data_IF_148840662318
#
_entry.id   IF_148840662318
#
_cell.length_a   1.000
_cell.length_b   1.000
_cell.length_c   1.000
_cell.angle_alpha   90.00
_cell.angle_beta   90.00
_cell.angle_gamma   90.00
#
_symmetry.space_group_name_H-M   'P 1'
#
loop_
_entity.id
_entity.type
_entity.pdbx_description
1 polymer ?
#
# COMPACT_ATOMS: atom_id res chain seq x y z
N UNK A 1 -22.05 -28.40 45.80
CA UNK A 1 -20.75 -28.23 44.71
C UNK A 1 -20.54 -28.39 43.74
N UNK A 2 -21.11 -27.13 42.63
CA UNK A 2 -20.48 -27.34 41.09
C UNK A 2 -21.13 -26.14 40.66
N UNK A 3 -20.78 -24.88 41.31
CA UNK A 3 -21.11 -23.56 41.06
C UNK A 3 -19.29 -22.73 40.56
N UNK A 4 -18.51 -23.41 40.67
CA UNK A 4 -17.05 -23.17 40.08
C UNK A 4 -16.95 -23.34 38.74
N UNK A 5 -17.39 -24.34 38.17
CA UNK A 5 -17.27 -24.97 36.43
C UNK A 5 -17.64 -23.97 35.35
N UNK A 6 -18.71 -23.03 35.73
CA UNK A 6 -19.42 -22.28 34.99
C UNK A 6 -18.87 -20.74 34.87
N UNK A 7 -18.04 -20.64 35.61
CA UNK A 7 -17.31 -19.35 35.62
C UNK A 7 -16.31 -19.50 34.52
N UNK A 8 -15.55 -21.09 34.85
CA UNK A 8 -14.49 -20.87 33.74
C UNK A 8 -14.52 -20.88 32.36
N UNK A 9 -16.00 -21.70 32.18
CA UNK A 9 -16.39 -21.81 30.92
C UNK A 9 -17.10 -20.24 29.99
N UNK A 10 -17.82 -19.67 31.04
CA UNK A 10 -17.98 -18.24 30.14
C UNK A 10 -16.38 -17.50 30.10
N UNK A 11 -15.75 -17.14 31.29
CA UNK A 11 -14.32 -16.49 30.78
C UNK A 11 -13.90 -17.03 29.59
N UNK A 12 -13.85 -18.55 29.32
CA UNK A 12 -12.85 -19.12 27.97
C UNK A 12 -13.81 -18.36 26.68
N UNK A 13 -15.41 -18.53 27.23
CA UNK A 13 -15.66 -17.88 25.93
C UNK A 13 -15.83 -16.73 25.49
N UNK A 14 -15.72 -16.24 26.65
CA UNK A 14 -15.81 -14.44 26.40
C UNK A 14 -14.29 -14.16 25.92
N UNK A 15 -13.27 -14.82 26.23
CA UNK A 15 -12.00 -14.64 25.67
C UNK A 15 -11.84 -15.06 24.34
N UNK A 16 -12.41 -16.72 24.09
CA UNK A 16 -12.85 -16.77 22.69
C UNK A 16 -13.51 -15.91 21.43
N UNK A 17 -14.63 -15.18 22.29
CA UNK A 17 -15.23 -13.91 21.21
C UNK A 17 -14.77 -13.13 21.13
N UNK A 18 -13.72 -12.15 22.05
CA UNK A 18 -12.87 -11.25 21.73
C UNK A 18 -11.72 -11.40 20.98
N UNK A 19 -11.23 -12.64 21.04
CA UNK A 19 -10.08 -12.77 19.97
C UNK A 19 -10.73 -13.53 18.53
N UNK A 20 -12.04 -13.69 18.26
CA UNK A 20 -12.47 -13.67 17.25
C UNK A 20 -13.22 -12.54 16.98
N UNK A 21 -13.56 -11.63 17.89
CA UNK A 21 -14.08 -9.96 16.94
C UNK A 21 -12.77 -9.34 17.24
N UNK A 22 -11.55 -8.78 17.38
CA UNK A 22 -10.48 -8.80 17.16
C UNK A 22 -9.37 -9.19 15.92
N UNK A 23 -9.98 -10.33 15.72
CA UNK A 23 -9.27 -10.72 14.19
C UNK A 23 -10.21 -10.64 12.73
N UNK A 24 -11.41 -10.10 12.99
CA UNK A 24 -12.46 -9.61 12.06
C UNK A 24 -12.52 -8.28 11.87
N UNK A 25 -11.81 -7.09 12.53
CA UNK A 25 -11.75 -5.84 12.53
C UNK A 25 -10.49 -5.39 11.43
N UNK A 26 -9.49 -6.19 11.09
CA UNK A 26 -8.37 -5.66 10.12
C UNK A 26 -9.68 -5.24 8.69
N UNK A 27 -10.52 -6.12 8.12
CA UNK A 27 -10.99 -5.87 6.96
C UNK A 27 -11.90 -4.22 7.06
N UNK A 28 -12.16 -4.13 8.19
CA UNK A 28 -13.34 -2.96 8.23
C UNK A 28 -12.25 -1.90 8.59
N UNK A 29 -11.15 -1.92 9.16
CA UNK A 29 -10.08 -1.17 10.14
C UNK A 29 -9.77 -0.42 8.46
N UNK A 30 -9.04 -1.70 7.46
CA UNK A 30 -8.45 -1.03 6.59
C UNK A 30 -9.41 0.09 5.95
N UNK A 31 -10.88 -0.52 5.20
CA UNK A 31 -11.78 -0.11 4.55
C UNK A 31 -11.89 1.40 5.00
N UNK A 32 -12.14 1.38 6.35
CA UNK A 32 -12.45 3.05 7.15
C UNK A 32 -10.77 3.87 7.17
N UNK A 33 -9.68 3.16 6.94
CA UNK A 33 -8.84 4.21 6.42
C UNK A 33 -8.38 4.83 5.02
N UNK A 34 -9.25 4.01 4.50
CA UNK A 34 -8.90 4.27 2.65
C UNK A 34 -9.57 5.44 2.08
N UNK A 35 -9.37 6.04 1.70
CA UNK A 35 -9.83 7.80 1.16
C UNK A 35 -10.69 7.10 0.29
N UNK A 36 -11.98 7.47 0.14
CA UNK A 36 -12.84 7.07 -0.89
C UNK A 36 -12.48 8.16 -2.25
N UNK A 37 -12.38 7.36 -3.23
CA UNK A 37 -12.29 8.01 -4.42
C UNK A 37 -14.08 8.29 -5.35
N UNK A 38 -14.31 9.37 -5.34
CA UNK A 38 -15.59 9.32 -6.07
C UNK A 38 -16.04 8.45 -7.22
N UNK A 39 -16.96 7.91 -7.10
CA UNK A 39 -17.42 6.88 -8.02
C UNK A 39 -17.01 6.89 -9.55
N UNK A 40 -15.82 5.84 -9.82
CA UNK A 40 -15.12 6.00 -11.17
C UNK A 40 -16.52 5.28 -11.38
N UNK A 41 -17.57 5.54 -12.48
CA UNK A 41 -18.22 4.82 -13.38
C UNK A 41 -18.14 3.52 -13.37
N UNK A 42 -18.19 2.19 -13.10
CA UNK A 42 -17.54 0.90 -13.13
C UNK A 42 -18.85 0.73 -14.61
N UNK A 43 -17.95 0.47 -15.75
CA UNK A 43 -18.67 0.21 -17.25
C UNK A 43 -18.54 -1.07 -17.34
N UNK A 44 -19.65 -1.72 -17.49
CA UNK A 44 -19.99 -3.12 -17.83
C UNK A 44 -18.69 -3.68 -18.44
N UNK A 45 -18.00 -2.83 -19.51
CA UNK A 45 -17.08 -3.24 -20.19
C UNK A 45 -15.67 -3.24 -19.84
N UNK A 46 -15.92 -2.55 -18.28
CA UNK A 46 -14.42 -3.06 -17.74
C UNK A 46 -13.73 -4.46 -17.70
N UNK A 47 -12.50 -4.76 -17.75
CA UNK A 47 -12.11 -5.97 -17.37
C UNK A 47 -11.64 -6.19 -15.83
N UNK A 48 -11.51 -7.31 -15.04
CA UNK A 48 -11.64 -8.00 -14.31
C UNK A 48 -10.04 -6.78 -13.59
N UNK A 49 -9.16 -6.73 -14.21
CA UNK A 49 -8.06 -6.23 -13.60
C UNK A 49 -8.49 -4.22 -13.69
N UNK A 50 -9.05 -4.00 -14.67
CA UNK A 50 -9.30 -2.75 -13.96
C UNK A 50 -10.70 -2.14 -13.10
N UNK A 51 -11.38 -3.40 -13.27
CA UNK A 51 -11.94 -2.88 -11.79
C UNK A 51 -11.35 -3.23 -10.53
N UNK A 52 -10.05 -4.19 -10.54
CA UNK A 52 -9.57 -4.34 -9.20
C UNK A 52 -8.43 -2.80 -9.10
N UNK A 53 -7.90 -2.26 -10.66
CA UNK A 53 -7.31 -1.15 -10.38
C UNK A 53 -8.14 0.21 -9.66
N UNK A 54 -9.15 0.20 -9.97
CA UNK A 54 -10.01 1.30 -9.61
C UNK A 54 -10.88 1.42 -8.40
N UNK A 55 -11.03 -0.31 -8.30
CA UNK A 55 -11.98 -0.18 -6.53
C UNK A 55 -11.00 -0.70 -5.18
N UNK A 56 -9.27 -0.70 -5.76
CA UNK A 56 -8.87 -1.21 -4.44
C UNK A 56 -7.24 -0.50 -4.80
N UNK A 57 -6.79 -0.99 -5.86
CA UNK A 57 -5.06 -0.01 -5.86
C UNK A 57 -5.47 1.74 -6.12
N UNK A 58 -5.94 2.24 -6.80
CA UNK A 58 -6.25 3.53 -6.51
C UNK A 58 -6.45 4.36 -5.21
N UNK A 59 -7.15 3.43 -4.95
CA UNK A 59 -7.69 3.89 -2.88
C UNK A 59 -6.28 3.76 -2.36
N UNK A 60 -5.76 2.54 -2.18
CA UNK A 60 -4.65 1.80 -1.57
C UNK A 60 -3.14 2.98 -1.93
N UNK A 61 -3.87 3.42 -2.83
CA UNK A 61 -1.97 4.42 -3.53
C UNK A 61 -2.10 5.53 -2.69
N UNK A 62 -3.30 5.68 -3.06
CA UNK A 62 -3.69 7.04 -2.35
C UNK A 62 -3.42 7.51 -0.98
N UNK A 63 -3.96 6.18 -0.05
CA UNK A 63 -3.50 6.15 1.44
C UNK A 63 -2.23 6.51 1.25
N UNK A 64 -1.17 5.38 0.50
CA UNK A 64 0.20 4.69 1.20
C UNK A 64 0.99 6.50 0.16
N UNK A 65 0.67 7.47 -0.38
CA UNK A 65 1.03 8.31 -1.10
C UNK A 65 2.16 9.50 -0.47
N UNK A 66 2.02 9.21 0.74
CA UNK A 66 3.25 9.80 1.64
C UNK A 66 4.36 8.61 1.81
N UNK A 67 4.05 7.89 1.82
CA UNK A 67 4.89 6.67 2.43
C UNK A 67 5.97 6.40 1.37
N UNK A 68 5.02 6.76 0.31
CA UNK A 68 5.51 5.82 -1.15
C UNK A 68 6.31 7.26 -1.35
N UNK A 69 6.28 8.52 -1.42
CA UNK A 69 7.34 9.50 -1.09
C UNK A 69 8.13 9.51 -0.35
N UNK A 70 8.27 9.00 0.53
CA UNK A 70 9.38 9.25 1.62
C UNK A 70 10.47 7.79 1.30
N UNK A 71 9.50 6.86 0.88
CA UNK A 71 10.12 5.69 1.02
C UNK A 71 11.34 5.49 -0.64
N UNK A 72 10.98 6.60 -1.39
CA UNK A 72 11.43 6.71 -2.96
C UNK A 72 12.62 7.94 -2.39
N UNK A 73 12.17 9.07 -1.33
CA UNK A 73 13.79 9.93 -1.03
C UNK A 73 14.47 9.26 -0.41
N UNK A 74 14.19 8.34 0.50
CA UNK A 74 15.36 7.43 1.32
C UNK A 74 15.88 7.08 0.64
N UNK A 75 14.99 6.38 -0.74
CA UNK A 75 16.52 5.27 -1.52
C UNK A 75 17.09 6.17 -2.54
N UNK A 76 16.94 7.51 -2.65
CA UNK A 76 17.60 8.18 -3.60
C UNK A 76 18.81 8.51 -2.45
N UNK A 77 18.48 8.61 -1.80
CA UNK A 77 19.64 9.40 -0.07
C UNK A 77 20.56 7.96 -0.20
N UNK A 78 20.51 7.40 -0.51
CA UNK A 78 21.04 5.93 0.08
C UNK A 78 21.77 5.90 -1.27
N UNK A 79 21.75 6.02 -2.02
CA UNK A 79 21.87 6.23 -3.46
C UNK A 79 22.90 7.85 -3.89
N UNK A 80 23.38 8.48 -3.34
CA UNK A 80 24.77 9.24 -2.80
C UNK A 80 23.61 10.64 -3.13
N UNK A 81 22.39 10.41 -3.00
CA UNK A 81 21.54 11.97 -3.15
C UNK A 81 21.35 12.32 -5.33
N UNK A 82 22.01 11.57 -5.99
CA UNK A 82 22.58 11.74 -7.48
C UNK A 82 21.04 12.25 -7.84
N UNK A 83 19.92 11.66 -7.48
CA UNK A 83 18.49 12.25 -8.03
C UNK A 83 18.30 13.56 -7.93
N UNK A 84 18.42 14.38 -6.58
CA UNK A 84 18.34 15.52 -6.48
C UNK A 84 19.15 16.50 -7.59
N UNK A 85 20.13 16.27 -8.18
CA UNK A 85 21.11 17.34 -8.70
C UNK A 85 20.80 17.30 -10.42
N UNK A 86 19.90 16.24 -10.57
CA UNK A 86 19.89 16.06 -12.14
C UNK A 86 18.52 16.64 -12.81
N UNK A 87 18.49 17.17 -13.80
CA UNK A 87 17.23 17.22 -14.40
C UNK A 87 16.28 16.90 -14.63
N UNK A 88 15.18 17.40 -14.67
CA UNK A 88 13.32 16.56 -14.20
C UNK A 88 13.26 15.45 -15.24
N UNK A 89 13.69 15.59 -16.45
CA UNK A 89 13.43 14.50 -17.85
C UNK A 89 14.74 13.72 -17.09
N UNK A 90 15.64 13.39 -16.76
CA UNK A 90 16.73 12.38 -15.92
C UNK A 90 16.07 12.28 -14.37
N UNK A 91 15.06 12.80 -13.72
CA UNK A 91 14.79 12.17 -13.03
C UNK A 91 13.35 11.44 -13.05
N UNK A 92 12.81 11.53 -14.24
CA UNK A 92 11.53 10.51 -14.20
C UNK A 92 12.30 9.65 -14.67
N UNK A 93 13.40 9.49 -15.83
CA UNK A 93 14.20 7.96 -16.30
C UNK A 93 14.80 7.94 -14.52
N UNK A 94 15.04 8.40 -13.87
CA UNK A 94 15.87 7.60 -12.70
C UNK A 94 14.55 7.09 -12.00
N UNK A 95 13.63 7.43 -11.51
CA UNK A 95 12.31 6.88 -10.96
C UNK A 95 12.25 5.54 -11.64
N UNK A 96 12.08 5.39 -12.62
CA UNK A 96 12.03 4.30 -13.58
C UNK A 96 12.79 2.78 -13.45
N UNK A 97 13.79 3.78 -13.90
CA UNK A 97 14.96 2.79 -13.66
C UNK A 97 15.22 2.20 -12.32
N UNK A 98 14.91 2.88 -11.05
CA UNK A 98 15.21 2.53 -9.35
C UNK A 98 14.41 1.48 -9.50
N UNK A 99 12.96 1.45 -10.00
CA UNK A 99 12.33 0.60 -9.50
C UNK A 99 12.15 -0.75 -10.39
N UNK A 100 12.58 -0.21 -12.07
CA UNK A 100 12.87 -1.61 -12.85
C UNK A 100 13.96 -2.59 -12.24
N UNK A 101 15.32 -1.93 -12.38
CA UNK A 101 16.44 -2.83 -11.94
C UNK A 101 16.79 -3.07 -10.32
N UNK A 102 16.02 -2.46 -9.72
CA UNK A 102 16.64 -2.39 -7.79
C UNK A 102 15.22 -3.80 -7.38
N UNK A 103 15.43 -4.64 -7.75
CA UNK A 103 14.43 -5.75 -7.00
C UNK A 103 14.32 -5.64 -5.96
N UNK A 104 15.14 -5.34 -4.78
CA UNK A 104 14.96 -5.13 -3.36
C UNK A 104 13.83 -3.86 -3.22
N UNK A 105 14.58 -2.77 -3.83
CA UNK A 105 13.34 -1.58 -3.92
C UNK A 105 12.16 -1.80 -4.28
N UNK A 106 11.95 -2.43 -5.51
CA UNK A 106 10.48 -2.61 -6.08
C UNK A 106 9.70 -3.77 -4.76
N UNK A 107 10.30 -4.69 -4.00
CA UNK A 107 9.50 -5.74 -3.88
C UNK A 107 9.05 -5.08 -2.52
N UNK A 108 9.80 -4.49 -2.04
CA UNK A 108 9.29 -3.24 -0.78
C UNK A 108 8.12 -2.40 -1.11
N UNK A 109 8.51 -1.55 -2.14
CA UNK A 109 7.11 -0.61 -3.02
C UNK A 109 5.94 -1.50 -2.93
N UNK A 110 6.02 -2.54 -3.13
CA UNK A 110 5.18 -3.45 -3.57
C UNK A 110 4.32 -4.30 -2.60
N UNK A 111 5.08 -4.66 -1.73
CA UNK A 111 4.64 -4.93 0.00
C UNK A 111 3.92 -3.85 0.40
N UNK A 112 4.37 -2.10 0.56
CA UNK A 112 3.63 -1.41 1.23
C UNK A 112 2.24 -1.44 0.11
N UNK A 113 2.44 -1.51 -0.79
CA UNK A 113 0.54 -1.76 -1.34
C UNK A 113 0.06 -2.96 -0.91
N UNK A 114 0.35 -3.79 -0.99
CA UNK A 114 -0.28 -5.18 -0.74
C UNK A 114 -0.75 -5.19 0.43
N UNK A 115 0.21 -5.19 1.75
CA UNK A 115 -0.29 -4.69 2.46
C UNK A 115 -1.68 -4.34 3.30
N UNK A 116 -1.92 -3.61 2.26
CA UNK A 116 -3.00 -2.87 2.42
C UNK A 116 -4.45 -3.56 1.74
N UNK A 117 -4.60 -4.21 1.34
CA UNK A 117 -5.41 -5.23 0.98
C UNK A 117 -5.95 -5.97 1.98
N UNK A 118 -7.30 -6.25 1.91
CA UNK A 118 -8.18 -6.76 2.35
C UNK A 118 -7.79 -8.56 2.41
N UNK A 119 -8.72 -9.18 3.27
CA UNK A 119 -8.26 -10.43 2.42
C UNK A 119 -8.96 -11.16 1.23
N UNK A 120 -9.86 -10.72 1.04
CA UNK A 120 -11.00 -10.83 0.05
C UNK A 120 -10.14 -10.32 -1.43
N UNK A 121 -9.04 -8.80 -1.03
CA UNK A 121 -8.57 -8.45 -2.71
C UNK A 121 -7.35 -8.86 -2.71
N UNK A 122 -6.87 -9.59 -1.38
CA UNK A 122 -5.34 -10.60 -1.35
C UNK A 122 -5.55 -11.95 -2.43
N UNK A 123 -7.28 -12.88 -2.27
CA UNK A 123 -7.36 -13.80 -2.77
C UNK A 123 -7.60 -13.11 -3.99
N UNK A 124 -8.20 -11.99 -4.71
CA UNK A 124 -8.55 -11.74 -5.85
C UNK A 124 -6.91 -11.01 -6.29
N UNK A 125 -6.22 -10.80 -6.23
CA UNK A 125 -4.67 -10.31 -6.20
C UNK A 125 -3.89 -11.84 -6.39
N UNK A 126 -4.08 -12.61 -6.04
CA UNK A 126 -3.22 -14.21 -6.26
C UNK A 126 -3.64 -14.94 -7.38
N UNK A 127 -4.76 -14.76 -7.70
CA UNK A 127 -5.27 -15.23 -9.01
C UNK A 127 -4.68 -14.90 -10.58
N UNK A 128 -4.03 -13.49 -10.23
CA UNK A 128 -3.49 -12.78 -11.05
C UNK A 128 -2.37 -12.02 -11.14
N UNK A 129 -1.66 -12.97 -9.92
CA UNK A 129 -0.51 -11.80 -9.37
C UNK A 129 0.62 -11.62 -10.72
N UNK A 130 0.80 -11.87 -11.11
CA UNK A 130 1.87 -11.36 -12.23
C UNK A 130 1.81 -9.96 -13.07
N UNK A 131 0.06 -9.68 -13.95
CA UNK A 131 -0.41 -9.15 -14.45
C UNK A 131 -0.68 -7.78 -13.25
N UNK A 132 -1.44 -7.95 -12.04
CA UNK A 132 -1.61 -7.23 -11.22
C UNK A 132 -0.26 -6.48 -10.53
N UNK A 133 0.55 -7.38 -10.40
CA UNK A 133 2.21 -6.96 -10.27
C UNK A 133 2.62 -5.73 -10.83
N UNK A 134 2.56 -5.92 -12.27
CA UNK A 134 3.19 -5.02 -13.28
C UNK A 134 2.09 -3.58 -13.32
N UNK A 135 0.84 -4.18 -12.85
CA UNK A 135 -0.34 -2.30 -13.03
C UNK A 135 0.23 -1.59 -12.01
N UNK A 136 0.85 -2.56 -10.66
CA UNK A 136 0.94 -1.57 -9.76
C UNK A 136 2.02 -0.85 -9.32
N UNK A 137 3.38 -1.61 -9.88
CA UNK A 137 4.58 -1.00 -10.20
C UNK A 137 4.69 -0.09 -11.20
N UNK A 138 3.73 -0.28 -12.51
CA UNK A 138 3.19 1.06 -13.53
C UNK A 138 2.24 2.15 -12.36
N UNK A 139 1.82 2.25 -11.61
CA UNK A 139 1.03 3.01 -10.81
C UNK A 139 1.94 4.06 -9.83
N UNK A 140 2.72 2.84 -9.32
CA UNK A 140 3.87 3.49 -8.12
C UNK A 140 4.55 4.49 -8.90
N UNK A 141 5.39 4.07 -10.02
CA UNK A 141 6.01 5.05 -11.21
C UNK A 141 5.24 6.29 -11.55
N UNK A 142 4.15 6.26 -12.46
CA UNK A 142 3.40 7.12 -12.75
C UNK A 142 2.96 8.57 -11.19
N UNK A 143 3.08 7.27 -10.33
CA UNK A 143 2.45 8.39 -9.13
C UNK A 143 3.99 9.00 -8.58
N UNK A 144 4.81 8.39 -8.38
CA UNK A 144 6.28 9.23 -8.00
C UNK A 144 7.03 10.10 -9.08
N UNK A 145 6.46 9.89 -10.79
CA UNK A 145 6.94 10.78 -11.65
C UNK A 145 5.84 12.52 -11.84
N UNK A 146 4.49 11.89 -11.43
CA UNK A 146 3.56 13.08 -11.33
C UNK A 146 3.70 14.03 -9.74
N UNK A 147 4.79 13.63 -9.37
CA UNK A 147 4.89 14.34 -7.79
C UNK A 147 6.05 14.57 -7.32
N UNK A 148 6.81 15.04 -8.48
CA UNK A 148 8.47 15.41 -8.70
C UNK A 148 8.82 16.70 -7.40
N UNK A 149 8.26 17.59 -7.60
CA UNK A 149 8.32 18.03 -6.75
C UNK A 149 8.57 18.03 -5.37
N UNK A 150 7.37 17.25 -5.03
CA UNK A 150 7.47 16.38 -3.15
C UNK A 150 8.78 15.79 -3.12
N UNK A 151 9.57 15.30 -4.03
CA UNK A 151 10.62 14.49 -3.83
C UNK A 151 11.97 15.25 -3.42
N UNK A 152 11.90 15.98 -2.18
CA UNK A 152 13.09 16.51 -2.13
C UNK A 152 13.81 16.34 -0.99
N UNK A 153 15.31 16.28 -0.46
CA UNK A 153 16.10 15.59 0.41
C UNK A 153 15.45 16.44 1.75
N UNK A 154 14.67 15.61 3.05
CA UNK A 154 14.33 15.70 4.12
C UNK A 154 15.32 16.40 4.71
N UNK A 155 15.74 18.02 4.98
CA UNK A 155 16.40 18.70 5.76
C UNK A 155 15.84 18.03 7.31
N UNK A 156 16.39 17.01 7.61
CA UNK A 156 15.77 16.98 9.17
C UNK A 156 16.87 18.34 10.41
N UNK A 157 15.26 19.23 10.04
CA UNK A 157 16.01 20.01 11.35
C UNK A 157 15.57 19.35 12.46
N UNK A 158 16.80 19.25 13.16
CA UNK A 158 17.16 18.81 14.22
C UNK A 158 17.02 19.62 15.14
N UNK A 159 15.64 19.68 15.95
CA UNK A 159 14.79 20.92 16.82
C UNK A 159 15.51 20.05 17.97
N UNK A 160 16.60 21.09 18.59
CA UNK A 160 17.36 20.94 19.79
C UNK A 160 16.22 21.40 20.61
#
# INVERSE_FOLDING_TARGET
>A
MNRFLGWFEMHLWFVILIKTKTMNDRHNDILRIRPQIKKLQTFETMSSEERFQNSTLRPVLKLQNPLLLASFVNYATKHKGVFFDIPVDKQMAYIENAIHKDQKFRNALKGLIIGQFTMEEYTTYTQNSSKLNKRIMNLVITRLQDQLQLLVPQTFSMVG
#
